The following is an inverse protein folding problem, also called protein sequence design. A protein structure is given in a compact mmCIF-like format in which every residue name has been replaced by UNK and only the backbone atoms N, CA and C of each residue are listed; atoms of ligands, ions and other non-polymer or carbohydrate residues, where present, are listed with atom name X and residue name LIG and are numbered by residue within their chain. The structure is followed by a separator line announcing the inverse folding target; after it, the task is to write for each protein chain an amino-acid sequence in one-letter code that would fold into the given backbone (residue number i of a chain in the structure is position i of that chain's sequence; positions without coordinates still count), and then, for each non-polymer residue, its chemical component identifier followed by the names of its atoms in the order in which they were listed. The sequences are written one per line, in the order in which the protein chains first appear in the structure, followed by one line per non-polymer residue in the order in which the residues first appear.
data_IF_750001980704
#
_entry.id   IF_750001980704
#
_cell.length_a   1.000
_cell.length_b   1.000
_cell.length_c   1.000
_cell.angle_alpha   90.00
_cell.angle_beta   90.00
_cell.angle_gamma   90.00
#
_symmetry.space_group_name_H-M   'P 1'
#
loop_
_entity.id
_entity.type
_entity.pdbx_description
1 polymer ?
#
# COMPACT_ATOMS: atom_id res chain seq x y z
N UNK A 1 -23.11 -16.16 -26.34
CA UNK A 1 -21.85 -15.75 -25.26
C UNK A 1 -20.72 -14.97 -25.81
N UNK A 2 -20.35 -15.85 -26.91
CA UNK A 2 -19.18 -15.55 -27.30
C UNK A 2 -19.07 -14.31 -28.35
N UNK A 3 -20.10 -14.39 -29.42
CA UNK A 3 -20.26 -13.12 -29.89
C UNK A 3 -20.54 -11.54 -28.94
N UNK A 4 -20.57 -11.51 -27.33
CA UNK A 4 -21.32 -10.65 -27.22
C UNK A 4 -20.11 -10.08 -26.92
N UNK A 5 -19.75 -8.69 -27.21
CA UNK A 5 -18.47 -7.87 -26.62
C UNK A 5 -18.62 -7.49 -25.32
N UNK A 6 -17.48 -7.77 -24.18
CA UNK A 6 -17.56 -7.53 -23.05
C UNK A 6 -16.11 -7.32 -22.46
N UNK A 7 -14.95 -8.01 -23.36
CA UNK A 7 -13.98 -7.75 -22.35
C UNK A 7 -13.31 -6.23 -22.93
N UNK A 8 -12.88 -5.27 -21.87
CA UNK A 8 -12.64 -4.55 -21.88
C UNK A 8 -11.53 -3.99 -22.71
N UNK A 9 -10.98 -3.55 -23.65
CA UNK A 9 -9.49 -2.65 -24.13
C UNK A 9 -9.88 -1.41 -24.11
N UNK A 10 -8.25 -0.78 -23.50
CA UNK A 10 -7.97 0.07 -23.68
C UNK A 10 -7.27 1.16 -24.73
N UNK A 11 -6.74 -0.39 -25.13
CA UNK A 11 -6.02 0.47 -26.18
C UNK A 11 -6.65 0.28 -27.43
N UNK A 12 -6.57 1.32 -28.46
CA UNK A 12 -7.10 1.46 -29.59
C UNK A 12 -6.09 0.97 -31.26
N UNK A 13 -4.95 0.74 -30.63
CA UNK A 13 -4.44 -0.02 -31.70
C UNK A 13 -5.08 -1.65 -31.80
N UNK A 14 -5.31 -2.33 -30.36
CA UNK A 14 -5.67 -3.48 -30.41
C UNK A 14 -7.29 -3.59 -31.06
N UNK A 15 -8.01 -2.57 -30.22
CA UNK A 15 -9.59 -2.11 -30.84
C UNK A 15 -9.58 -2.31 -32.53
N UNK A 16 -8.70 -1.78 -33.15
CA UNK A 16 -9.06 -1.70 -34.48
C UNK A 16 -8.37 -2.61 -35.12
N UNK A 17 -7.28 -3.30 -34.99
CA UNK A 17 -7.27 -4.87 -35.02
C UNK A 17 -8.34 -5.94 -34.91
N UNK A 18 -9.03 -6.08 -34.25
CA UNK A 18 -10.45 -6.85 -33.81
C UNK A 18 -11.38 -6.08 -34.43
N UNK A 19 -11.35 -5.00 -35.30
CA UNK A 19 -12.22 -4.47 -36.19
C UNK A 19 -13.38 -3.76 -35.15
N UNK A 20 -13.10 -3.21 -34.32
CA UNK A 20 -14.01 -2.62 -32.75
C UNK A 20 -14.17 -1.35 -33.06
N UNK A 21 -14.67 -0.63 -33.10
CA UNK A 21 -14.78 0.59 -32.98
C UNK A 21 -15.25 0.91 -31.65
N UNK A 22 -15.60 0.16 -30.38
CA UNK A 22 -16.11 0.23 -29.19
C UNK A 22 -14.76 0.28 -28.31
N UNK A 23 -15.28 0.27 -27.21
CA UNK A 23 -13.66 -0.11 -25.96
C UNK A 23 -13.72 -1.95 -25.54
N UNK A 24 -14.80 -2.46 -26.04
CA UNK A 24 -14.95 -3.99 -25.70
C UNK A 24 -14.81 -4.89 -26.82
N UNK A 25 -13.97 -5.63 -27.27
CA UNK A 25 -14.67 -7.20 -27.94
C UNK A 25 -14.89 -7.94 -27.44
N UNK A 26 -15.81 -8.89 -28.25
CA UNK A 26 -16.83 -10.31 -28.04
C UNK A 26 -14.97 -11.49 -27.38
N UNK A 27 -15.70 -12.52 -26.95
CA UNK A 27 -14.22 -13.39 -26.92
C UNK A 27 -14.37 -14.41 -27.81
N UNK A 28 -14.95 -14.40 -28.85
CA UNK A 28 -14.69 -14.60 -30.41
C UNK A 28 -13.69 -14.00 -31.42
N UNK A 29 -13.18 -12.77 -31.17
CA UNK A 29 -12.92 -12.15 -31.56
C UNK A 29 -11.50 -12.26 -31.63
N UNK A 30 -10.84 -13.08 -30.87
CA UNK A 30 -9.64 -13.07 -30.63
C UNK A 30 -9.42 -15.13 -31.11
N UNK A 31 -10.11 -15.64 -31.79
CA UNK A 31 -10.23 -16.93 -32.29
C UNK A 31 -10.09 -16.72 -33.81
N UNK A 32 -9.50 -17.27 -34.60
CA UNK A 32 -10.15 -17.21 -36.26
C UNK A 32 -11.19 -18.73 -36.71
N UNK A 33 -11.23 -18.98 -37.57
CA UNK A 33 -12.58 -19.76 -37.75
C UNK A 33 -12.07 -20.62 -38.19
N UNK A 34 -11.24 -21.58 -37.66
CA UNK A 34 -10.62 -23.00 -37.56
C UNK A 34 -10.98 -22.90 -35.93
N UNK A 35 -11.03 -21.76 -35.00
CA UNK A 35 -10.99 -22.09 -33.48
C UNK A 35 -9.50 -21.98 -32.69
N UNK A 36 -8.76 -21.47 -33.65
CA UNK A 36 -6.97 -21.02 -32.90
C UNK A 36 -6.72 -19.70 -32.47
N UNK A 37 -6.57 -19.38 -31.00
CA UNK A 37 -6.07 -18.43 -30.43
C UNK A 37 -5.16 -17.32 -31.51
N UNK A 38 -5.50 -16.41 -31.90
CA UNK A 38 -4.86 -16.04 -32.94
C UNK A 38 -3.99 -15.19 -32.27
N UNK A 39 -3.41 -14.96 -31.15
CA UNK A 39 -2.15 -14.04 -30.21
C UNK A 39 -1.28 -14.90 -29.89
N UNK A 40 -1.79 -16.74 -30.26
CA UNK A 40 -0.77 -17.61 -29.73
C UNK A 40 1.18 -17.41 -29.60
N UNK A 41 1.54 -16.74 -31.19
CA UNK A 41 2.89 -16.93 -31.37
C UNK A 41 3.26 -15.24 -30.61
N UNK A 42 2.15 -14.53 -30.75
CA UNK A 42 3.12 -12.86 -29.68
C UNK A 42 2.67 -13.45 -28.46
N UNK A 43 2.04 -14.17 -27.89
CA UNK A 43 1.95 -14.31 -26.35
C UNK A 43 3.43 -15.24 -26.31
N UNK A 44 3.54 -16.18 -27.00
CA UNK A 44 4.64 -16.46 -26.85
C UNK A 44 6.04 -16.06 -26.83
N UNK A 45 5.86 -15.01 -27.54
CA UNK A 45 7.42 -14.16 -27.48
C UNK A 45 7.20 -13.24 -26.40
N UNK A 46 6.15 -12.22 -25.86
CA UNK A 46 6.00 -12.12 -25.02
C UNK A 46 6.49 -12.36 -23.75
N UNK A 47 5.89 -13.57 -23.39
CA UNK A 47 6.18 -14.29 -22.17
C UNK A 47 7.87 -14.55 -21.99
N UNK A 48 8.54 -14.80 -23.56
CA UNK A 48 9.77 -15.35 -23.07
C UNK A 48 10.45 -13.70 -22.98
N UNK A 49 10.05 -12.77 -22.98
CA UNK A 49 10.98 -11.29 -22.89
C UNK A 49 11.13 -11.04 -21.12
N UNK A 50 12.28 -10.42 -20.43
CA UNK A 50 12.20 -10.00 -19.21
C UNK A 50 11.14 -9.30 -19.08
N UNK A 51 10.62 -8.96 -17.55
CA UNK A 51 9.37 -7.77 -17.38
C UNK A 51 10.11 -6.47 -17.98
N UNK A 52 11.78 -6.20 -17.55
CA UNK A 52 12.20 -5.15 -18.16
C UNK A 52 12.12 -4.77 -19.60
N UNK A 53 11.83 -5.57 -20.49
CA UNK A 53 12.00 -4.97 -21.85
C UNK A 53 10.60 -5.48 -22.50
N UNK A 54 9.44 -5.49 -22.02
CA UNK A 54 8.10 -5.35 -22.60
C UNK A 54 8.10 -4.15 -21.98
N UNK A 55 7.40 -3.61 -23.85
CA UNK A 55 6.90 -2.41 -23.95
C UNK A 55 5.08 -2.01 -23.72
N UNK A 56 4.55 -1.17 -23.83
CA UNK A 56 3.30 -0.56 -22.79
C UNK A 56 2.26 -1.63 -23.65
N UNK A 57 2.78 -1.54 -25.49
CA UNK A 57 1.53 -2.66 -25.98
C UNK A 57 1.61 -4.11 -25.57
N UNK A 58 3.04 -4.86 -25.10
CA UNK A 58 2.96 -6.28 -24.82
C UNK A 58 2.32 -6.00 -23.33
N UNK A 59 2.80 -4.92 -22.37
CA UNK A 59 1.50 -4.76 -21.49
C UNK A 59 -0.08 -5.45 -21.52
N UNK A 60 -0.33 -4.29 -22.61
CA UNK A 60 -1.76 -4.44 -22.63
C UNK A 60 -2.15 -5.47 -23.48
N UNK A 61 -1.65 -6.16 -23.86
CA UNK A 61 -1.67 -7.92 -25.08
C UNK A 61 -1.89 -8.58 -23.75
N UNK A 62 -0.22 -8.47 -22.67
CA UNK A 62 -0.46 -9.80 -21.45
C UNK A 62 -2.09 -9.52 -20.37
N UNK A 63 -3.13 -7.71 -20.63
CA UNK A 63 -3.64 -7.72 -19.91
C UNK A 63 -4.65 -8.30 -20.93
N UNK A 64 -5.39 -8.24 -21.97
CA UNK A 64 -6.19 -9.02 -22.54
C UNK A 64 -5.86 -10.66 -22.75
N UNK A 65 -4.84 -11.14 -22.97
CA UNK A 65 -4.65 -12.66 -22.90
C UNK A 65 -5.24 -12.91 -21.50
N UNK A 66 -4.97 -12.19 -20.30
CA UNK A 66 -5.64 -12.60 -18.88
C UNK A 66 -6.83 -12.85 -19.11
N UNK A 67 -7.30 -11.62 -19.91
CA UNK A 67 -8.69 -11.73 -19.58
C UNK A 67 -9.63 -12.60 -20.46
N UNK A 68 -9.27 -12.82 -21.79
CA UNK A 68 -9.39 -13.87 -22.79
C UNK A 68 -9.25 -15.18 -21.98
N UNK A 69 -8.58 -15.69 -21.05
CA UNK A 69 -7.97 -16.97 -20.46
C UNK A 69 -9.05 -17.18 -19.02
N UNK A 70 -9.21 -16.02 -18.41
CA UNK A 70 -10.36 -15.50 -17.22
C UNK A 70 -12.15 -16.05 -17.86
N UNK A 71 -12.07 -15.53 -19.28
CA UNK A 71 -13.51 -15.85 -19.95
C UNK A 71 -13.30 -17.08 -20.17
N UNK A 72 -11.92 -18.03 -20.69
CA UNK A 72 -12.30 -19.45 -21.16
C UNK A 72 -12.51 -20.58 -19.76
N UNK A 73 -12.32 -19.98 -18.90
CA UNK A 73 -11.76 -20.78 -17.18
C UNK A 73 -13.10 -20.49 -16.82
N UNK A 74 -14.00 -19.42 -17.27
CA UNK A 74 -15.40 -19.79 -16.72
C UNK A 74 -16.12 -20.70 -17.09
N UNK A 75 -15.98 -20.60 -18.88
CA UNK A 75 -16.35 -21.38 -19.29
C UNK A 75 -16.75 -22.74 -19.39
N UNK A 76 -15.26 -22.87 -18.79
CA UNK A 76 -14.90 -24.56 -19.08
C UNK A 76 -15.30 -24.88 -17.18
N UNK A 77 -15.97 -24.15 -16.16
CA UNK A 77 -16.27 -24.04 -14.93
C UNK A 77 -14.69 -24.41 -14.15
N UNK A 78 -13.37 -24.10 -14.72
CA UNK A 78 -12.32 -24.03 -13.75
C UNK A 78 -11.68 -22.94 -12.92
N UNK A 79 -13.32 -21.90 -12.78
CA UNK A 79 -12.33 -20.31 -12.34
C UNK A 79 -12.67 -20.55 -10.62
N UNK A 80 -13.38 -21.34 -10.61
CA UNK A 80 -14.11 -21.41 -8.84
C UNK A 80 -13.53 -22.84 -8.27
N UNK A 81 -12.54 -22.61 -7.67
CA UNK A 81 -11.70 -24.44 -6.67
C UNK A 81 -12.92 -24.76 -5.66
N UNK A 82 -13.73 -25.09 -5.27
CA UNK A 82 -14.69 -25.42 -4.98
C UNK A 82 -14.53 -27.00 -3.97
N UNK A 83 -14.10 -27.75 -4.52
CA UNK A 83 -14.05 -28.79 -3.74
C UNK A 83 -12.35 -29.11 -2.97
N UNK A 84 -12.56 -29.66 -2.09
CA UNK A 84 -11.17 -29.92 -1.37
C UNK A 84 -10.71 -30.97 -1.43
N UNK A 85 -9.64 -31.83 -1.94
CA UNK A 85 -9.39 -33.29 -1.16
C UNK A 85 -8.65 -33.37 -0.01
N UNK A 86 -9.53 -34.18 0.51
CA UNK A 86 -9.39 -34.86 2.15
C UNK A 86 -8.28 -36.16 1.84
N UNK A 87 -7.77 -35.72 1.12
CA UNK A 87 -6.61 -37.10 0.65
C UNK A 87 -5.47 -36.43 0.04
N UNK A 88 -5.54 -35.36 -0.69
CA UNK A 88 -4.42 -34.61 -0.90
C UNK A 88 -3.13 -34.12 0.25
N UNK A 89 -1.73 -34.48 0.40
CA UNK A 89 -1.04 -33.39 1.30
C UNK A 89 -1.07 -32.13 1.01
N UNK A 90 -1.02 -31.45 0.02
CA UNK A 90 -0.52 -30.44 -0.19
C UNK A 90 -1.84 -29.66 0.02
N UNK A 91 -3.34 -30.16 0.20
CA UNK A 91 -4.74 -29.61 0.60
C UNK A 91 -4.93 -29.38 -0.85
N UNK A 92 -4.96 -29.66 -2.43
CA UNK A 92 -5.55 -29.39 -3.44
C UNK A 92 -7.11 -29.10 -3.40
N UNK A 93 -7.19 -27.61 -4.08
CA UNK A 93 -8.85 -27.85 -4.36
C UNK A 93 -9.48 -27.75 -6.01
N UNK A 94 -10.23 -28.35 -5.99
CA UNK A 94 -10.95 -28.58 -7.79
C UNK A 94 -12.11 -27.91 -7.90
N UNK A 95 -11.75 -27.19 -8.64
CA UNK A 95 -13.39 -26.51 -9.28
C UNK A 95 -14.37 -28.19 -10.15
N UNK A 96 -15.63 -27.76 -10.78
CA UNK A 96 -16.33 -28.53 -11.00
C UNK A 96 -16.55 -28.64 -12.30
N UNK A 97 -15.49 -28.13 -13.32
CA UNK A 97 -14.93 -28.08 -14.26
C UNK A 97 -13.38 -28.99 -14.43
N UNK A 98 -12.79 -29.38 -13.49
CA UNK A 98 -11.48 -30.26 -13.85
C UNK A 98 -11.75 -31.85 -13.47
N UNK A 99 -10.99 -32.36 -13.60
CA UNK A 99 -11.01 -33.89 -13.49
C UNK A 99 -11.15 -34.18 -12.25
N UNK A 100 -12.14 -34.47 -11.20
CA UNK A 100 -12.93 -34.63 -10.07
C UNK A 100 -12.58 -36.24 -10.30
N UNK A 101 -11.64 -37.07 -10.53
CA UNK A 101 -11.10 -38.41 -10.23
C UNK A 101 -10.28 -39.16 -9.20
N UNK A 102 -9.95 -37.90 -8.76
CA UNK A 102 -9.61 -37.73 -7.57
C UNK A 102 -10.30 -38.40 -6.17
N UNK A 103 -12.06 -37.74 -6.43
CA UNK A 103 -12.99 -38.50 -5.30
C UNK A 103 -13.75 -39.85 -5.69
N UNK A 104 -14.18 -39.90 -4.79
CA UNK A 104 -14.14 -41.38 -4.45
C UNK A 104 -15.59 -41.78 -3.62
N UNK A 105 -16.80 -42.40 -3.88
CA UNK A 105 -17.86 -43.00 -3.53
C UNK A 105 -18.63 -41.93 -3.52
N UNK A 106 -18.86 -41.68 -2.23
CA UNK A 106 -20.13 -40.77 -1.53
C UNK A 106 -19.65 -39.28 -2.32
N UNK A 107 -18.50 -39.34 -1.56
CA UNK A 107 -17.56 -37.73 -1.74
C UNK A 107 -17.86 -37.31 -3.99
N UNK A 108 -16.95 -38.60 -4.73
CA UNK A 108 -17.32 -38.38 -6.49
C UNK A 108 -18.96 -37.85 -6.68
N UNK A 109 -20.06 -38.44 -5.98
CA UNK A 109 -21.32 -38.35 -6.70
C UNK A 109 -21.41 -36.34 -6.01
N UNK A 110 -21.69 -37.01 -4.71
CA UNK A 110 -21.61 -35.12 -4.16
C UNK A 110 -21.02 -33.90 -5.32
N UNK A 111 -19.51 -33.93 -5.58
CA UNK A 111 -19.22 -33.17 -6.23
C UNK A 111 -19.05 -32.92 -7.68
N UNK A 112 -19.46 -33.97 -8.74
CA UNK A 112 -20.51 -34.21 -9.80
C UNK A 112 -21.68 -33.60 -9.88
N UNK A 113 -22.77 -33.56 -8.58
CA UNK A 113 -23.83 -33.23 -8.80
C UNK A 113 -24.34 -31.53 -8.56
N UNK A 114 -23.15 -31.55 -6.83
CA UNK A 114 -23.95 -30.61 -6.37
C UNK A 114 -24.02 -29.42 -6.78
N UNK A 115 -23.44 -29.00 -7.98
CA UNK A 115 -23.49 -27.68 -8.82
C UNK A 115 -24.38 -27.58 -9.57
N UNK A 116 -25.17 -28.80 -10.23
CA UNK A 116 -26.02 -29.04 -11.30
C UNK A 116 -27.69 -28.71 -10.61
N UNK A 117 -27.70 -29.51 -8.90
CA UNK A 117 -28.54 -29.33 -8.22
C UNK A 117 -28.55 -27.59 -7.64
N UNK A 118 -27.28 -26.96 -7.48
CA UNK A 118 -27.29 -25.69 -7.44
C UNK A 118 -28.11 -24.51 -8.34
N UNK A 119 -28.07 -25.15 -9.40
CA UNK A 119 -28.24 -24.21 -10.79
C UNK A 119 -29.55 -23.98 -10.95
N UNK A 120 -29.75 -25.47 -10.69
CA UNK A 120 -31.56 -25.86 -11.11
C UNK A 120 -32.33 -24.97 -9.94
N UNK A 121 -32.19 -25.33 -8.50
CA UNK A 121 -32.83 -24.42 -7.16
C UNK A 121 -32.12 -23.07 -7.43
N UNK A 122 -31.27 -22.02 -7.98
CA UNK A 122 -31.50 -20.99 -8.37
C UNK A 122 -32.39 -20.90 -9.19
N UNK A 123 -32.77 -21.65 -10.37
CA UNK A 123 -33.56 -21.10 -11.62
C UNK A 123 -35.21 -21.51 -10.83
N UNK A 124 -35.38 -22.22 -10.11
CA UNK A 124 -36.30 -22.13 -8.78
C UNK A 124 -36.66 -20.52 -8.51
N UNK A 125 -35.80 -20.38 -7.57
CA UNK A 125 -35.63 -19.47 -6.70
C UNK A 125 -35.77 -18.33 -7.33
N UNK A 126 -35.72 -17.89 -9.01
CA UNK A 126 -36.05 -16.80 -9.52
C UNK A 126 -37.68 -16.91 -9.90
N UNK A 127 -37.87 -17.79 -10.12
CA UNK A 127 -39.43 -18.00 -10.63
C UNK A 127 -40.12 -18.12 -9.38
N UNK A 128 -39.96 -18.45 -8.29
CA UNK A 128 -40.71 -18.55 -7.03
C UNK A 128 -40.57 -16.92 -6.29
N UNK A 129 -39.40 -16.87 -6.30
CA UNK A 129 -38.59 -15.40 -5.58
C UNK A 129 -38.31 -16.37 -3.82
N UNK A 130 -38.22 -17.77 -3.64
CA UNK A 130 -37.90 -18.30 -2.92
C UNK A 130 -36.28 -18.82 -2.44
N UNK A 131 -35.45 -18.67 -1.89
CA UNK A 131 -34.45 -18.89 -2.22
C UNK A 131 -33.58 -20.11 -1.46
N UNK A 132 -34.63 -20.42 -0.63
CA UNK A 132 -34.33 -21.71 0.77
C UNK A 132 -33.46 -22.76 0.29
N UNK A 133 -34.07 -23.74 -1.00
CA UNK A 133 -33.22 -24.68 -1.10
C UNK A 133 -32.00 -24.66 -2.13
N UNK A 134 -31.93 -23.09 -2.57
CA UNK A 134 -30.43 -23.36 -2.80
C UNK A 134 -29.48 -22.46 -2.07
N UNK A 135 -29.96 -21.53 -0.80
CA UNK A 135 -29.14 -21.73 0.59
C UNK A 135 -28.76 -23.22 0.92
N UNK A 136 -29.72 -24.28 1.47
CA UNK A 136 -29.20 -25.84 1.72
C UNK A 136 -28.29 -26.05 0.98
N UNK A 137 -27.87 -25.95 0.16
CA UNK A 137 -27.12 -26.41 -1.19
C UNK A 137 -25.75 -25.72 -0.59
N UNK A 138 -25.86 -24.52 -0.67
CA UNK A 138 -24.97 -23.68 -0.37
C UNK A 138 -23.89 -24.15 0.67
N UNK A 139 -25.03 -23.89 1.82
CA UNK A 139 -24.91 -25.18 3.24
C UNK A 139 -24.20 -26.28 3.47
N UNK A 140 -24.75 -27.27 2.51
CA UNK A 140 -24.18 -28.39 2.32
C UNK A 140 -22.58 -28.14 1.45
N UNK A 141 -22.81 -27.70 0.46
CA UNK A 141 -20.93 -27.27 -0.05
C UNK A 141 -20.06 -26.79 1.02
N UNK A 142 -20.58 -26.00 2.23
CA UNK A 142 -19.48 -25.43 3.55
C UNK A 142 -19.75 -26.27 4.25
N UNK A 143 -20.70 -27.38 4.53
CA UNK A 143 -20.18 -28.80 5.52
C UNK A 143 -19.31 -29.75 4.96
N UNK A 144 -19.34 -30.12 3.39
CA UNK A 144 -18.34 -30.83 2.81
C UNK A 144 -17.18 -30.13 3.09
N UNK A 145 -16.48 -28.68 2.67
CA UNK A 145 -15.47 -27.79 2.40
C UNK A 145 -15.17 -28.02 3.81
N UNK A 146 -15.40 -28.05 4.87
CA UNK A 146 -15.33 -28.47 6.60
C UNK A 146 -14.86 -28.90 6.74
N UNK A 147 -15.32 -30.33 6.62
CA UNK A 147 -14.81 -31.80 6.50
C UNK A 147 -14.00 -32.03 5.72
N UNK A 148 -13.83 -31.67 4.85
CA UNK A 148 -12.63 -32.60 3.90
C UNK A 148 -11.43 -31.38 3.53
N UNK A 149 -11.33 -29.93 3.96
CA UNK A 149 -10.19 -29.16 3.97
C UNK A 149 -9.26 -29.67 4.94
N UNK A 150 -7.85 -29.91 4.62
CA UNK A 150 -6.90 -30.03 5.70
C UNK A 150 -6.13 -28.93 6.57
N UNK A 151 -6.74 -27.81 5.59
CA UNK A 151 -6.08 -26.46 5.58
C UNK A 151 -7.48 -25.67 6.29
N UNK A 152 -7.52 -25.26 7.81
CA UNK A 152 -8.88 -24.69 8.17
C UNK A 152 -9.34 -24.03 7.47
N UNK A 153 -10.19 -23.87 6.66
CA UNK A 153 -11.02 -23.28 5.77
C UNK A 153 -11.26 -21.82 6.64
N UNK A 154 -11.51 -20.34 5.73
CA UNK A 154 -11.78 -19.24 6.21
C UNK A 154 -12.14 -18.98 7.53
N UNK A 155 -11.70 -18.53 8.14
CA UNK A 155 -12.41 -18.02 9.75
C UNK A 155 -13.47 -16.80 9.57
N UNK A 156 -14.21 -17.17 9.64
CA UNK A 156 -15.71 -16.50 9.81
C UNK A 156 -15.75 -15.26 10.76
N UNK A 157 -15.20 -15.12 11.86
CA UNK A 157 -14.18 -14.01 12.35
C UNK A 157 -13.44 -12.70 11.46
N UNK A 158 -12.76 -13.80 10.98
CA UNK A 158 -11.67 -12.75 10.18
C UNK A 158 -12.54 -11.87 9.34
N UNK A 159 -13.03 -13.14 8.48
CA UNK A 159 -14.17 -12.59 7.27
C UNK A 159 -15.10 -11.42 8.02
N UNK A 160 -15.58 -11.51 9.22
CA UNK A 160 -16.99 -10.50 9.87
C UNK A 160 -15.84 -9.08 10.25
N UNK A 161 -14.42 -9.61 10.23
CA UNK A 161 -13.85 -8.20 10.41
C UNK A 161 -13.37 -7.42 9.26
N UNK A 162 -13.03 -8.00 8.10
CA UNK A 162 -12.76 -7.42 6.87
C UNK A 162 -14.05 -6.92 6.48
N UNK A 163 -15.31 -7.56 6.50
CA UNK A 163 -16.44 -6.99 6.15
C UNK A 163 -16.52 -5.21 6.61
N UNK A 164 -16.40 -5.64 8.29
CA UNK A 164 -16.52 -4.25 8.94
C UNK A 164 -15.57 -3.21 8.52
N UNK A 165 -14.28 -3.79 8.50
CA UNK A 165 -12.85 -2.71 8.50
C UNK A 165 -13.36 -2.24 6.92
N UNK A 166 -13.99 -2.52 5.75
CA UNK A 166 -14.66 -2.31 4.05
C UNK A 166 -15.79 -1.02 4.86
N UNK A 167 -16.91 -1.77 5.38
CA UNK A 167 -17.78 -0.76 5.47
C UNK A 167 -17.22 0.42 6.33
N UNK A 168 -16.58 0.37 7.29
CA UNK A 168 -16.01 1.71 8.07
C UNK A 168 -15.10 2.59 7.22
N UNK A 169 -14.69 2.05 6.39
CA UNK A 169 -13.69 2.62 5.62
C UNK A 169 -12.75 3.58 6.47
N UNK A 170 -11.88 3.48 7.57
CA UNK A 170 -11.33 4.36 8.76
C UNK A 170 -10.34 5.07 7.94
N UNK A 171 -9.75 4.61 7.03
CA UNK A 171 -8.63 5.65 6.76
C UNK A 171 -9.13 6.86 6.09
N UNK A 172 -10.39 6.50 5.16
CA UNK A 172 -10.71 7.76 4.84
C UNK A 172 -11.43 8.94 5.35
N UNK A 173 -11.75 8.47 6.96
CA UNK A 173 -12.04 9.17 7.62
C UNK A 173 -11.42 10.08 8.49
N UNK A 174 -9.90 9.45 8.88
CA UNK A 174 -8.60 9.94 9.45
C UNK A 174 -8.08 10.63 8.62
N UNK A 175 -8.23 10.56 6.86
CA UNK A 175 -7.11 11.68 5.88
C UNK A 175 -8.48 12.76 6.18
N UNK A 176 -9.50 12.96 5.90
CA UNK A 176 -10.25 14.16 6.25
C UNK A 176 -9.80 14.76 7.67
N UNK A 177 -10.12 13.93 8.91
CA UNK A 177 -9.67 14.28 9.89
C UNK A 177 -8.22 15.26 10.07
N UNK A 178 -7.10 14.47 9.87
CA UNK A 178 -5.98 14.64 9.40
C UNK A 178 -5.76 16.33 8.64
N UNK A 179 -5.82 15.93 7.53
CA UNK A 179 -5.96 17.28 6.89
C UNK A 179 -6.69 18.68 7.69
N UNK A 180 -8.01 18.75 7.97
CA UNK A 180 -8.87 19.00 8.52
C UNK A 180 -8.16 19.52 9.66
N UNK A 181 -8.08 18.90 11.34
CA UNK A 181 -7.67 19.26 12.19
C UNK A 181 -5.98 19.54 11.44
N UNK A 182 -5.40 18.99 10.85
CA UNK A 182 -3.84 19.57 10.51
C UNK A 182 -3.44 21.22 10.33
N UNK A 183 -4.29 21.35 8.85
CA UNK A 183 -4.72 22.63 8.75
C UNK A 183 -5.18 23.73 9.74
N UNK A 184 -6.32 23.65 10.50
CA UNK A 184 -6.43 24.19 11.47
C UNK A 184 -5.49 24.82 12.57
N UNK A 185 -5.17 23.50 13.21
CA UNK A 185 -3.92 23.39 14.10
C UNK A 185 -3.05 24.47 13.43
N UNK A 186 -2.35 24.45 12.59
CA UNK A 186 -0.99 25.04 11.35
C UNK A 186 -1.75 26.32 11.72
N UNK A 187 -2.64 26.75 11.21
CA UNK A 187 -3.50 28.32 11.44
C UNK A 187 -3.31 28.87 12.21
N UNK A 188 -3.69 28.25 13.48
CA UNK A 188 -3.84 28.94 14.53
C UNK A 188 -2.50 28.91 15.44
N UNK A 189 -1.26 27.92 15.14
CA UNK A 189 -0.10 28.32 15.53
C UNK A 189 0.70 28.94 14.66
N UNK A 190 0.59 29.50 13.61
CA UNK A 190 1.14 30.54 12.68
C UNK A 190 0.67 32.06 13.64
N UNK A 191 -0.59 32.01 14.14
CA UNK A 191 -1.63 33.23 14.67
C UNK A 191 -0.88 33.37 15.40
N UNK A 192 -0.58 32.59 17.02
CA UNK A 192 0.32 32.19 18.15
C UNK A 192 1.50 32.79 18.27
N UNK A 193 2.24 32.60 17.26
CA UNK A 193 3.69 32.61 16.76
C UNK A 193 3.77 34.19 16.06
N UNK A 194 2.94 34.83 15.41
CA UNK A 194 2.79 36.37 14.60
C UNK A 194 2.06 37.41 15.37
N UNK A 195 0.99 37.05 15.79
CA UNK A 195 -0.28 37.78 16.07
C UNK A 195 -0.51 38.08 17.35
N UNK A 196 0.15 37.17 18.31
CA UNK A 196 -0.22 36.59 20.19
C UNK A 196 -1.30 36.36 20.42
N UNK A 197 -1.96 35.34 19.49
CA UNK A 197 -3.71 34.95 19.56
C UNK A 197 -3.84 34.34 20.98
N UNK A 198 -4.28 35.30 21.56
CA UNK A 198 -4.43 34.78 22.83
C UNK A 198 -5.61 33.68 23.09
N UNK A 199 -6.60 33.10 22.65
CA UNK A 199 -7.56 31.83 22.46
C UNK A 199 -6.92 30.92 21.68
N UNK A 200 -5.74 31.12 21.04
CA UNK A 200 -5.24 29.87 20.05
C UNK A 200 -4.95 28.74 21.34
N UNK A 201 -4.27 29.01 22.34
CA UNK A 201 -3.54 27.80 23.69
C UNK A 201 -4.41 26.71 24.17
N UNK A 202 -6.56 27.49 24.13
CA UNK A 202 -7.52 26.67 24.34
C UNK A 202 -7.86 26.08 23.49
N UNK A 203 -8.02 26.57 22.41
CA UNK A 203 -8.35 26.00 20.82
C UNK A 203 -7.56 24.43 20.16
N UNK A 204 -6.13 25.28 20.35
CA UNK A 204 -5.18 23.83 19.85
C UNK A 204 -5.38 23.28 20.45
N UNK A 205 -5.22 23.28 22.25
CA UNK A 205 -5.97 21.77 23.49
C UNK A 205 -7.03 21.08 22.38
N UNK A 206 -8.43 21.85 22.34
CA UNK A 206 -9.15 20.94 21.79
C UNK A 206 -8.71 20.24 20.93
N UNK A 207 -8.25 20.77 19.76
CA UNK A 207 -7.88 20.35 18.24
C UNK A 207 -6.79 18.93 18.52
N UNK A 208 -5.76 19.13 19.66
CA UNK A 208 -5.21 18.20 19.66
C UNK A 208 -5.55 16.84 20.07
N UNK A 209 -6.61 17.05 21.20
CA UNK A 209 -7.66 16.22 21.64
C UNK A 209 -8.57 15.18 20.76
N UNK A 210 -9.28 15.85 19.81
CA UNK A 210 -9.69 15.75 18.34
C UNK A 210 -8.49 14.94 17.43
N UNK A 211 -7.68 15.41 17.51
CA UNK A 211 -6.70 14.68 16.48
C UNK A 211 -6.08 13.40 17.03
N UNK A 212 -6.04 13.13 18.15
CA UNK A 212 -5.64 12.32 19.09
C UNK A 212 -6.84 11.05 19.43
N UNK A 213 -8.04 11.39 19.20
CA UNK A 213 -9.24 10.63 19.10
C UNK A 213 -9.19 10.01 17.44
N UNK A 214 -8.66 10.96 16.49
CA UNK A 214 -8.81 10.63 14.97
C UNK A 214 -7.62 9.72 14.95
N UNK A 215 -7.02 9.93 15.96
CA UNK A 215 -5.24 8.80 15.63
C UNK A 215 -5.46 7.62 16.18
N UNK A 216 -6.31 7.60 17.02
CA UNK A 216 -6.85 6.23 18.28
C UNK A 216 -7.55 5.61 16.90
N UNK A 217 -8.53 5.98 16.27
CA UNK A 217 -9.28 5.68 14.93
C UNK A 217 -8.40 4.77 14.22
N UNK A 218 -7.44 5.30 13.69
CA UNK A 218 -6.34 4.87 12.46
C UNK A 218 -5.13 4.12 13.22
N UNK A 219 -5.26 4.23 14.29
CA UNK A 219 -4.37 2.92 15.29
C UNK A 219 -5.52 1.31 15.30
N UNK A 220 -7.34 1.37 15.47
CA UNK A 220 -7.56 0.96 15.41
C UNK A 220 -7.90 0.06 13.76
N UNK A 221 -7.84 1.21 13.01
CA UNK A 221 -7.71 0.72 11.52
C UNK A 221 -6.63 -0.31 11.51
N UNK A 222 -5.29 0.30 11.36
CA UNK A 222 -3.86 -0.80 11.23
C UNK A 222 -4.41 -1.99 12.12
N UNK A 223 -4.50 -1.75 13.39
CA UNK A 223 -4.73 -2.93 14.11
C UNK A 223 -6.01 -3.83 13.83
N UNK A 224 -6.95 -3.37 12.96
CA UNK A 224 -7.89 -4.57 12.33
C UNK A 224 -7.52 -5.08 11.18
N UNK A 225 -6.28 -3.92 10.89
CA UNK A 225 -6.11 -4.59 9.05
C UNK A 225 -4.70 -5.97 9.14
N UNK A 226 -4.07 -5.53 10.50
CA UNK A 226 -3.30 -6.77 11.00
C UNK A 226 -3.92 -8.18 11.39
N UNK A 227 -5.09 -7.84 12.48
CA UNK A 227 -5.89 -9.06 12.57
C UNK A 227 -6.19 -9.80 11.42
N UNK A 228 -6.99 -9.05 10.24
CA UNK A 228 -7.73 -9.73 9.16
C UNK A 228 -6.10 -10.05 8.20
N UNK A 229 -5.06 -9.36 8.28
CA UNK A 229 -3.73 -10.11 7.35
C UNK A 229 -2.99 -11.08 7.94
N UNK A 230 -3.51 -11.45 9.50
CA UNK A 230 -2.65 -12.10 10.03
C UNK A 230 -0.90 -11.71 9.91
N UNK A 231 -0.52 -10.83 9.12
CA UNK A 231 0.35 -10.23 9.54
C UNK A 231 1.21 -9.28 9.61
N UNK A 232 2.26 -8.36 9.54
CA UNK A 232 2.49 -6.93 9.80
C UNK A 232 1.84 -5.72 8.65
N UNK A 233 1.45 -4.88 8.69
CA UNK A 233 0.36 -4.23 7.64
C UNK A 233 1.46 -3.25 7.40
N UNK A 234 2.38 -3.54 6.74
CA UNK A 234 3.59 -2.54 6.02
C UNK A 234 4.45 -3.09 4.91
N UNK A 235 3.51 -4.33 4.08
CA UNK A 235 4.33 -5.45 3.53
C UNK A 235 4.31 -4.85 1.86
N UNK A 236 3.23 -4.02 1.44
CA UNK A 236 2.86 -3.46 0.46
C UNK A 236 3.13 -2.11 0.81
N UNK A 237 3.18 -1.32 -1.04
CA UNK A 237 3.13 0.51 -0.58
C UNK A 237 2.09 1.23 0.09
N UNK A 238 0.56 0.36 -0.72
CA UNK A 238 0.03 0.89 0.38
C UNK A 238 -0.50 0.82 1.85
N UNK A 239 -0.45 -0.51 2.52
CA UNK A 239 0.38 -0.31 3.96
C UNK A 239 1.54 0.45 4.66
N UNK A 240 2.47 0.51 3.90
CA UNK A 240 3.69 1.47 4.11
C UNK A 240 3.16 2.84 4.57
N UNK A 241 2.57 3.25 3.52
CA UNK A 241 1.68 4.61 3.44
C UNK A 241 0.80 5.14 4.92
N UNK A 242 0.05 3.87 5.19
CA UNK A 242 -0.67 4.20 6.27
C UNK A 242 0.17 3.86 7.34
N UNK A 243 1.23 3.21 7.33
CA UNK A 243 1.84 2.64 8.57
C UNK A 243 2.77 4.31 9.18
N UNK A 244 3.25 4.81 7.69
CA UNK A 244 4.03 5.57 8.08
C UNK A 244 3.35 6.81 8.72
N UNK A 245 2.48 7.27 7.66
CA UNK A 245 1.40 8.34 7.92
C UNK A 245 0.97 8.26 9.57
N UNK A 246 0.40 7.14 10.29
CA UNK A 246 0.07 6.65 11.71
C UNK A 246 1.57 6.83 12.68
N UNK A 247 2.83 6.53 12.22
CA UNK A 247 3.84 6.94 13.15
C UNK A 247 4.22 8.23 12.93
N UNK A 248 4.13 8.92 11.81
CA UNK A 248 4.28 10.35 12.19
C UNK A 248 3.57 11.18 12.57
N UNK A 249 1.90 11.24 12.50
CA UNK A 249 1.29 11.43 13.27
C UNK A 249 1.57 11.69 15.24
N UNK A 250 1.48 9.68 14.81
CA UNK A 250 1.92 9.55 16.34
C UNK A 250 3.25 10.25 17.10
N UNK A 251 4.10 10.63 16.51
CA UNK A 251 5.80 11.10 16.66
C UNK A 251 5.04 12.95 16.98
N UNK A 252 4.54 13.21 15.97
CA UNK A 252 3.66 14.52 16.38
C UNK A 252 2.94 14.93 17.68
N UNK A 253 2.34 14.26 18.00
CA UNK A 253 1.22 14.19 19.04
C UNK A 253 2.06 14.07 20.66
N UNK A 254 3.20 13.07 20.26
CA UNK A 254 4.35 12.52 21.60
C UNK A 254 5.07 13.80 21.74
N UNK A 255 5.33 14.35 21.25
CA UNK A 255 5.96 16.32 20.77
C UNK A 255 5.12 17.07 21.37
N UNK A 256 3.80 16.86 21.06
CA UNK A 256 3.24 18.21 20.96
C UNK A 256 3.09 18.60 22.56
N UNK A 257 3.45 18.55 23.68
CA UNK A 257 3.66 19.06 24.88
C UNK A 257 4.72 20.11 24.78
N UNK A 258 5.57 20.14 23.99
CA UNK A 258 6.98 20.34 23.74
C UNK A 258 7.15 21.61 22.88
N UNK A 259 6.40 21.04 21.65
CA UNK A 259 6.23 21.85 20.43
C UNK A 259 5.02 21.81 19.51
N UNK A 260 4.14 22.61 20.19
CA UNK A 260 2.64 22.49 19.58
C UNK A 260 2.63 22.70 18.50
N UNK A 261 3.48 23.11 17.10
CA UNK A 261 3.38 22.85 16.15
C UNK A 261 3.68 21.96 15.14
N UNK A 262 4.24 20.47 16.03
CA UNK A 262 4.29 19.42 15.24
C UNK A 262 2.66 18.70 15.25
N UNK A 263 1.99 18.89 16.39
CA UNK A 263 0.68 17.90 15.55
C UNK A 263 0.00 18.44 14.66
N UNK A 264 0.29 19.78 13.97
CA UNK A 264 -0.23 20.76 12.94
C UNK A 264 0.61 19.98 11.98
N UNK A 265 1.81 19.81 11.83
CA UNK A 265 2.55 19.62 10.66
C UNK A 265 2.79 18.27 10.54
N UNK A 266 2.63 17.00 11.75
CA UNK A 266 2.40 15.84 10.99
C UNK A 266 0.98 15.52 10.92
N UNK A 267 -0.03 16.28 11.32
CA UNK A 267 -1.47 16.02 11.24
C UNK A 267 -1.70 16.06 9.77
N UNK A 268 -1.34 17.38 9.18
CA UNK A 268 -1.49 18.06 7.85
C UNK A 268 -0.43 16.85 6.74
N UNK A 269 0.85 16.33 6.98
CA UNK A 269 1.26 15.63 6.25
C UNK A 269 0.85 14.53 6.21
N UNK A 270 0.88 13.75 7.35
CA UNK A 270 -0.04 12.75 7.70
C UNK A 270 -1.39 12.48 7.22
N UNK A 271 -2.43 13.47 7.06
CA UNK A 271 -3.56 13.80 5.85
C UNK A 271 -3.24 13.45 4.61
N UNK A 272 -2.18 14.13 3.96
CA UNK A 272 -1.34 13.89 2.38
C UNK A 272 -1.22 12.75 2.22
N UNK A 273 -0.45 11.70 3.43
CA UNK A 273 0.20 10.68 2.87
C UNK A 273 -1.28 9.27 2.59
N UNK A 274 -1.98 9.67 3.84
CA UNK A 274 -3.71 9.00 3.31
C UNK A 274 -4.62 9.18 2.41
N UNK A 275 -4.15 10.79 1.50
CA UNK A 275 -4.76 10.93 0.19
C UNK A 275 -4.08 10.00 -0.71
N UNK A 276 -2.80 10.34 -0.97
CA UNK A 276 -1.81 9.44 -1.79
C UNK A 276 -2.45 7.98 -1.84
N UNK A 277 -2.58 7.74 -0.24
CA UNK A 277 -2.78 6.38 -0.28
C UNK A 277 -4.00 5.62 -1.21
N UNK A 278 -4.99 6.48 -0.85
CA UNK A 278 -6.29 6.49 -1.26
C UNK A 278 -6.56 6.74 -2.52
N UNK A 279 -5.66 7.33 -3.58
CA UNK A 279 -5.82 7.14 -5.04
C UNK A 279 -5.52 6.17 -5.70
N UNK A 280 -6.09 5.67 -6.75
CA UNK A 280 -6.38 4.37 -7.45
C UNK A 280 -4.83 3.98 -7.89
N UNK A 281 -3.89 4.94 -7.49
CA UNK A 281 -2.45 3.88 -7.92
C UNK A 281 -1.74 2.56 -7.04
N UNK A 282 -2.46 2.70 -5.44
CA UNK A 282 -1.88 1.59 -4.76
C UNK A 282 -3.28 0.90 -4.80
N UNK A 283 -2.50 -1.01 -4.21
CA UNK A 283 -3.82 -1.71 -4.21
C UNK A 283 -3.54 -1.63 -2.68
N UNK A 284 -5.30 -1.30 -2.36
CA UNK A 284 -5.46 -1.13 -0.80
C UNK A 284 -5.44 -2.87 -0.18
N UNK A 285 -6.16 -3.49 -1.49
CA UNK A 285 -6.33 -5.13 -1.19
C UNK A 285 -5.69 -6.14 -0.51
N UNK A 286 -6.04 -6.78 0.40
CA UNK A 286 -5.87 -7.37 1.48
C UNK A 286 -5.51 -8.92 0.53
N UNK A 287 -3.87 -8.94 0.38
CA UNK A 287 -3.48 -10.18 -0.75
C UNK A 287 -2.85 -11.04 0.31
N UNK A 288 -2.55 -12.33 0.00
CA UNK A 288 -1.69 -13.19 1.01
C UNK A 288 0.09 -12.60 0.79
N UNK A 289 0.74 -12.94 1.62
CA UNK A 289 2.10 -12.77 1.21
C UNK A 289 2.90 -13.31 0.31
N UNK A 290 3.99 -13.25 0.05
CA UNK A 290 4.67 -14.09 -0.97
C UNK A 290 5.66 -14.73 0.04
N UNK A 291 5.78 -16.33 -0.44
CA UNK A 291 6.70 -16.74 0.79
C UNK A 291 8.39 -15.93 1.41
N UNK A 292 8.91 -15.32 0.53
CA UNK A 292 10.27 -14.37 0.95
C UNK A 292 9.81 -13.07 1.37
N UNK A 293 8.67 -12.34 1.45
CA UNK A 293 8.39 -11.63 2.11
C UNK A 293 7.71 -11.94 3.90
N UNK A 294 7.47 -13.41 3.95
CA UNK A 294 7.38 -13.72 5.56
C UNK A 294 8.16 -14.11 6.18
N UNK A 295 9.30 -13.10 6.20
CA UNK A 295 10.64 -12.95 6.76
C UNK A 295 10.42 -12.14 7.95
N UNK A 296 10.87 -12.51 9.62
CA UNK A 296 11.00 -11.68 10.52
C UNK A 296 11.92 -10.20 10.00
N UNK A 297 12.99 -10.92 9.85
CA UNK A 297 13.84 -9.63 9.19
C UNK A 297 13.59 -8.73 8.45
N UNK A 298 12.70 -9.22 7.36
CA UNK A 298 12.30 -8.20 6.09
C UNK A 298 11.12 -7.66 7.24
N UNK A 299 10.16 -7.52 8.03
CA UNK A 299 9.20 -7.03 8.96
C UNK A 299 9.87 -6.21 9.72
N UNK A 300 11.19 -6.44 10.61
CA UNK A 300 11.87 -5.70 11.19
C UNK A 300 12.65 -4.59 10.67
N UNK A 301 13.12 -4.82 9.65
CA UNK A 301 14.10 -3.91 8.46
C UNK A 301 12.60 -3.17 8.04
N UNK A 302 11.91 -2.84 7.70
CA UNK A 302 10.87 -2.44 7.16
C UNK A 302 10.43 -1.23 8.10
N UNK A 303 9.84 -2.13 9.45
CA UNK A 303 9.53 -1.11 10.39
C UNK A 303 10.35 0.27 10.74
N UNK A 304 12.04 -0.07 11.09
CA UNK A 304 12.51 0.71 11.55
C UNK A 304 12.86 1.69 10.37
N UNK A 305 13.39 1.54 9.04
CA UNK A 305 12.96 2.06 7.97
C UNK A 305 11.89 2.91 7.94
N UNK A 306 10.80 3.09 8.17
CA UNK A 306 9.77 3.98 8.28
C UNK A 306 9.86 4.77 9.04
N UNK A 307 10.20 4.29 10.15
CA UNK A 307 10.51 5.12 11.52
C UNK A 307 11.97 6.01 10.99
N UNK A 308 12.72 5.34 10.72
CA UNK A 308 13.68 6.76 9.78
C UNK A 308 13.14 7.74 8.94
N UNK A 309 12.34 7.27 7.79
CA UNK A 309 11.67 8.51 6.94
C UNK A 309 10.72 9.18 7.55
N UNK A 310 10.27 8.92 8.70
CA UNK A 310 8.62 10.06 10.09
C UNK A 310 9.80 10.91 10.16
N UNK A 311 11.33 10.48 10.44
CA UNK A 311 12.09 11.48 11.25
C UNK A 311 12.50 12.24 9.91
N UNK A 312 13.18 12.02 8.42
CA UNK A 312 13.50 12.91 8.22
C UNK A 312 12.44 13.62 7.16
N UNK A 313 11.01 12.86 7.36
CA UNK A 313 9.78 13.81 7.08
C UNK A 313 9.65 14.91 7.36
N UNK A 314 9.81 14.65 9.20
CA UNK A 314 9.63 15.48 9.91
C UNK A 314 11.08 17.51 10.32
N UNK A 315 12.05 16.79 9.12
CA UNK A 315 13.12 17.21 9.19
C UNK A 315 12.97 18.73 7.75
N UNK A 316 11.85 17.91 6.83
CA UNK A 316 11.81 18.62 5.75
C UNK A 316 10.75 19.13 6.45
N UNK A 317 9.56 18.70 7.26
CA UNK A 317 8.63 20.02 8.03
C UNK A 317 8.76 20.77 8.52
N UNK A 318 9.79 21.06 9.48
CA UNK A 318 10.21 21.66 9.93
C UNK A 318 11.29 22.91 9.54
N UNK A 319 11.78 22.09 8.66
CA UNK A 319 13.05 22.78 8.01
C UNK A 319 12.03 23.85 6.90
N UNK A 320 11.18 23.33 6.26
CA UNK A 320 10.28 24.10 5.58
C UNK A 320 9.35 25.53 6.62
N UNK A 321 8.90 25.35 7.46
CA UNK A 321 8.46 25.88 8.28
C UNK A 321 9.37 26.72 9.03
N UNK A 322 10.40 26.76 9.15
CA UNK A 322 11.47 27.27 9.58
C UNK A 322 12.02 28.52 8.71
N UNK A 323 11.81 28.35 6.99
CA UNK A 323 12.45 29.17 5.98
C UNK A 323 11.20 30.15 5.98
N UNK A 324 9.82 29.90 6.00
CA UNK A 324 8.84 30.80 6.04
C UNK A 324 8.73 31.52 7.11
N UNK A 325 9.31 31.10 8.71
CA UNK A 325 9.55 32.39 9.58
C UNK A 325 10.61 33.14 9.37
N UNK A 326 11.88 32.57 8.83
CA UNK A 326 13.17 33.33 8.24
C UNK A 326 12.61 34.30 7.75
N UNK A 327 12.08 34.07 6.89
CA UNK A 327 11.53 35.55 5.67
C UNK A 327 10.37 36.20 5.90
N UNK A 328 9.82 35.81 7.21
CA UNK A 328 8.84 37.08 7.93
C UNK A 328 9.33 37.66 9.28
N UNK A 329 11.03 37.76 9.13
CA UNK A 329 11.30 38.39 10.31
C UNK A 329 11.47 39.88 10.12
N UNK A 330 10.96 40.31 10.77
CA UNK A 330 10.82 42.18 10.99
C UNK A 330 11.53 42.96 11.90
N UNK A 331 11.36 43.77 11.93
CA UNK A 331 12.33 44.65 13.25
C UNK A 331 11.33 44.31 14.46
N UNK A 332 9.97 44.60 14.45
CA UNK A 332 8.85 44.38 15.54
C UNK A 332 8.45 43.17 16.15
N UNK A 333 9.47 41.97 15.36
CA UNK A 333 8.96 40.18 16.14
C UNK A 333 9.89 39.88 16.65
N UNK A 334 11.22 40.63 16.02
CA UNK A 334 12.82 39.92 15.48
C UNK A 334 13.31 38.55 16.83
N UNK A 335 13.08 39.31 18.07
CA UNK A 335 13.78 38.26 19.05
C UNK A 335 12.74 37.08 19.30
N UNK A 336 11.82 37.24 19.37
CA UNK A 336 10.57 36.00 19.39
C UNK A 336 10.63 35.29 18.60
N UNK A 337 10.22 36.00 16.99
CA UNK A 337 10.81 34.89 16.24
C UNK A 337 12.42 33.89 15.91
N UNK A 338 13.59 34.74 16.35
CA UNK A 338 14.36 34.13 16.57
C UNK A 338 14.55 33.49 17.79
N UNK A 339 13.79 32.89 18.49
CA UNK A 339 13.75 32.36 19.40
C UNK A 339 13.00 30.42 18.80
N UNK A 340 12.14 31.36 18.21
CA UNK A 340 11.54 29.92 17.95
C UNK A 340 12.23 29.58 16.34
N UNK A 341 12.97 30.08 15.74
CA UNK A 341 13.91 29.26 14.97
C UNK A 341 14.40 28.56 15.19
N UNK A 342 15.26 29.46 16.49
CA UNK A 342 16.43 28.27 16.77
C UNK A 342 16.29 27.34 17.53
N UNK A 343 14.79 27.26 18.27
CA UNK A 343 14.17 25.97 18.46
C UNK A 343 13.82 24.78 17.72
N UNK A 344 13.44 25.16 16.87
CA UNK A 344 12.87 24.61 15.35
C UNK A 344 14.41 24.02 14.82
N UNK A 345 15.38 24.82 14.48
CA UNK A 345 16.38 24.28 14.27
C UNK A 345 16.91 23.26 14.66
N UNK A 346 16.96 23.51 15.87
CA UNK A 346 17.11 22.17 17.13
C UNK A 346 16.46 20.65 17.12
N UNK A 347 15.05 21.48 17.01
CA UNK A 347 14.47 20.14 16.40
C UNK A 347 14.40 19.32 15.23
N UNK A 348 14.76 19.83 14.20
CA UNK A 348 15.30 19.16 13.08
C UNK A 348 16.61 18.60 12.95
N UNK A 349 17.94 19.49 13.61
CA UNK A 349 18.66 18.89 13.81
C UNK A 349 18.22 17.25 14.82
N UNK A 350 17.77 17.42 15.69
CA UNK A 350 17.66 16.18 16.61
C UNK A 350 16.89 14.96 16.00
N UNK A 351 16.00 15.77 14.75
CA UNK A 351 15.52 14.52 13.97
C UNK A 351 16.12 14.00 13.25
N UNK A 352 17.07 14.45 12.86
CA UNK A 352 17.76 14.52 11.76
C UNK A 352 18.98 13.08 11.93
N UNK A 353 19.55 13.25 13.63
CA UNK A 353 20.10 12.51 14.08
C UNK A 353 19.35 11.09 13.98
N UNK A 354 17.84 11.38 14.68
CA UNK A 354 17.07 10.18 15.21
C UNK A 354 17.10 9.37 14.06
N UNK A 355 16.63 9.96 12.18
CA UNK A 355 16.65 9.40 11.13
C UNK A 355 17.60 9.03 10.73
N UNK A 356 18.51 9.50 11.01
CA UNK A 356 20.03 8.98 10.31
C UNK A 356 20.21 7.71 11.01
N UNK A 357 19.78 7.15 12.73
CA UNK A 357 20.09 6.47 13.27
C UNK A 357 19.74 4.95 13.07
N UNK A 358 18.04 5.59 12.67
CA UNK A 358 17.04 4.22 12.43
C UNK A 358 17.05 3.83 10.72
N UNK A 359 17.35 4.78 10.32
CA UNK A 359 17.83 4.63 8.37
C UNK A 359 19.00 3.74 8.39
N UNK A 360 20.14 3.99 9.16
CA UNK A 360 21.08 3.09 9.21
C UNK A 360 21.08 2.07 9.94
N UNK A 361 21.12 1.48 11.24
CA UNK A 361 20.07 0.76 11.67
C UNK A 361 18.80 -0.59 10.77
N UNK A 362 18.01 0.12 10.12
CA UNK A 362 17.29 -0.14 8.91
C UNK A 362 18.00 -0.90 8.51
N UNK A 363 19.05 -0.42 7.39
CA UNK A 363 19.54 -0.53 6.34
C UNK A 363 20.57 -1.99 7.02
N UNK A 364 21.51 -2.33 8.20
CA UNK A 364 21.88 -3.50 8.51
C UNK A 364 20.72 -4.12 8.85
N UNK A 365 19.91 -4.40 8.98
CA UNK A 365 18.57 -5.20 9.34
C UNK A 365 18.22 -5.75 8.05
N UNK A 366 18.33 -5.03 7.09
CA UNK A 366 18.07 -4.97 5.58
C UNK A 366 19.11 -5.97 4.87
N UNK A 367 20.14 -5.71 4.99
CA UNK A 367 21.48 -6.51 4.53
C UNK A 367 21.40 -8.11 5.29
N UNK A 368 21.27 -8.29 6.47
CA UNK A 368 20.62 -9.57 7.14
C UNK A 368 19.99 -10.39 6.46
N UNK A 369 18.87 -9.62 6.05
CA UNK A 369 17.41 -10.36 5.81
C UNK A 369 18.06 -10.92 4.09
N UNK A 370 18.58 -9.60 3.56
CA UNK A 370 19.70 -9.88 1.90
C UNK A 370 20.56 -11.18 2.14
N UNK A 371 21.07 -11.25 3.08
CA UNK A 371 21.55 -12.83 3.39
C UNK A 371 21.07 -14.27 3.66
N UNK A 372 19.85 -14.30 3.94
CA UNK A 372 19.08 -15.04 4.57
C UNK A 372 18.31 -15.37 2.97
N UNK A 373 18.19 -14.48 2.59
CA UNK A 373 17.12 -14.70 1.32
C UNK A 373 17.46 -14.50 -0.17
N UNK A 374 18.94 -14.07 -0.17
CA UNK A 374 19.88 -13.91 -1.56
C UNK A 374 21.51 -14.96 -1.51
N UNK A 375 21.68 -15.33 -0.22
CA UNK A 375 22.72 -15.41 0.09
C UNK A 375 24.26 -14.93 0.03
N UNK A 376 23.71 -13.32 0.52
CA UNK A 376 24.52 -12.02 0.13
C UNK A 376 23.96 -10.54 0.92
N UNK A 377 25.37 -10.12 1.53
CA UNK A 377 24.91 -9.26 2.48
C UNK A 377 24.14 -7.96 2.07
N UNK A 378 24.75 -7.39 0.50
CA UNK A 378 24.68 -6.33 -0.02
C UNK A 378 25.27 -6.90 -1.50
N UNK A 379 24.22 -6.19 -2.58
CA UNK A 379 24.20 -6.46 -4.21
C UNK A 379 24.53 -5.30 -5.08
N UNK A 380 24.47 -4.08 -4.33
CA UNK A 380 24.39 -2.76 -5.07
C UNK A 380 22.59 -2.61 -5.53
N UNK A 381 21.38 -3.16 -5.00
CA UNK A 381 20.94 -3.17 -5.62
C UNK A 381 20.58 -1.99 -6.15
N UNK A 382 18.99 -1.05 -6.27
CA UNK A 382 18.61 0.38 -6.65
C UNK A 382 18.04 0.70 -5.16
N UNK A 383 17.52 -0.03 -4.45
CA UNK A 383 17.44 0.12 -2.86
C UNK A 383 18.15 0.67 -1.99
N UNK A 384 19.04 -0.56 -2.12
CA UNK A 384 20.01 -0.36 -1.05
C UNK A 384 20.76 1.00 -1.65
N UNK A 385 21.24 0.66 -2.65
CA UNK A 385 22.31 2.16 -3.74
C UNK A 385 21.06 3.35 -2.78
N UNK A 386 20.03 3.53 -3.16
CA UNK A 386 20.22 5.09 -2.85
C UNK A 386 18.98 5.34 -1.24
N UNK A 387 19.23 3.72 -0.50
CA UNK A 387 19.19 3.89 1.17
C UNK A 387 20.43 4.66 1.46
N UNK A 388 21.94 3.94 0.91
CA UNK A 388 23.22 4.30 1.34
C UNK A 388 23.43 5.83 0.48
N UNK A 389 22.66 6.65 -0.43
CA UNK A 389 23.10 7.71 -0.54
C UNK A 389 22.16 8.72 0.38
N UNK A 390 20.77 8.47 1.17
CA UNK A 390 19.94 8.58 1.70
C UNK A 390 20.84 9.00 3.27
N UNK A 391 21.49 8.32 3.09
CA UNK A 391 21.93 8.02 4.80
C UNK A 391 23.28 9.14 4.36
N UNK A 392 24.17 8.81 3.63
CA UNK A 392 25.25 10.09 3.12
C UNK A 392 24.94 11.67 3.28
N UNK A 393 23.14 11.95 2.74
CA UNK A 393 23.00 13.10 2.19
C UNK A 393 22.87 13.83 3.25
N UNK A 394 22.60 12.96 4.16
CA UNK A 394 21.64 13.97 5.09
C UNK A 394 23.18 13.56 6.51
N UNK A 395 23.85 12.64 6.82
CA UNK A 395 24.77 13.12 6.90
C UNK A 395 25.41 14.21 6.82
N UNK A 396 25.96 14.64 5.48
CA UNK A 396 26.51 15.70 5.21
C UNK A 396 25.69 17.29 5.11
N UNK A 397 24.10 16.97 5.49
CA UNK A 397 23.27 18.11 5.92
C UNK A 397 23.81 18.44 7.20
N UNK A 398 24.20 17.37 8.25
CA UNK A 398 24.35 17.36 9.60
C UNK A 398 25.50 18.31 9.68
N UNK A 399 26.78 18.04 8.69
CA UNK A 399 27.94 18.44 9.32
C UNK A 399 28.48 19.70 8.23
N UNK A 400 27.54 20.40 7.83
CA UNK A 400 26.85 21.74 7.04
C UNK A 400 27.53 23.28 8.10
N UNK A 401 27.29 23.22 9.37
CA UNK A 401 27.48 23.97 10.44
C UNK A 401 29.01 23.83 10.70
N UNK A 402 29.63 22.51 10.22
CA UNK A 402 31.34 22.82 10.15
C UNK A 402 31.71 23.52 9.09
N UNK A 403 31.06 24.18 7.76
CA UNK A 403 31.89 24.91 6.66
C UNK A 403 32.11 26.72 6.91
N UNK A 404 33.30 26.39 7.00
CA UNK A 404 33.29 28.12 7.62
C UNK A 404 32.56 29.21 6.71
N UNK A 405 33.00 29.30 5.20
CA UNK A 405 32.41 29.65 4.33
C UNK A 405 30.51 30.32 4.64
N UNK A 406 30.04 29.04 5.21
CA UNK A 406 28.32 29.36 5.75
C UNK A 406 28.18 30.33 6.65
N UNK A 407 29.46 31.06 7.29
CA UNK A 407 29.26 32.09 8.78
C UNK A 407 28.05 32.87 8.36
N UNK A 408 27.20 33.18 9.24
CA UNK A 408 26.33 34.11 8.98
C UNK A 408 25.12 33.18 8.57
N UNK A 409 24.69 32.13 7.39
CA UNK A 409 24.03 31.97 6.47
C UNK A 409 23.76 30.13 7.07
N UNK A 410 24.32 29.41 8.23
CA UNK A 410 24.20 28.04 8.35
C UNK A 410 23.00 27.58 8.75
N UNK A 411 22.22 28.55 9.50
CA UNK A 411 20.16 28.33 10.20
C UNK A 411 20.13 28.11 8.21
N UNK A 412 20.05 29.18 7.95
CA UNK A 412 19.15 28.81 6.60
C UNK A 412 19.33 27.84 5.76
N UNK A 413 20.74 27.30 5.53
CA UNK A 413 21.60 26.53 4.39
C UNK A 413 20.86 25.48 5.18
N UNK A 414 21.26 25.36 6.45
CA UNK A 414 20.70 23.49 7.56
C UNK A 414 19.25 23.71 6.99
N UNK A 415 18.18 24.27 7.22
CA UNK A 415 16.79 23.98 6.89
C UNK A 415 16.68 23.83 5.50
N UNK A 416 16.89 24.58 4.32
CA UNK A 416 16.67 24.71 3.08
C UNK A 416 17.53 23.54 2.39
N UNK A 417 18.81 22.73 3.21
CA UNK A 417 18.96 21.64 2.49
C UNK A 417 18.37 20.06 3.07
N UNK A 418 18.24 20.54 4.69
CA UNK A 418 16.94 19.41 5.47
C UNK A 418 15.57 19.45 4.34
N UNK A 419 15.18 20.34 4.08
CA UNK A 419 14.27 19.94 2.68
C UNK A 419 14.33 19.42 1.47
N UNK A 420 14.97 19.88 0.64
CA UNK A 420 16.03 19.29 -0.36
C UNK A 420 16.28 17.65 0.01
N UNK A 421 16.82 17.23 1.28
CA UNK A 421 17.27 15.85 0.87
C UNK A 421 15.93 15.22 1.62
N UNK A 422 15.13 15.42 1.50
CA UNK A 422 12.99 14.82 1.44
C UNK A 422 13.34 13.79 -0.16
N UNK A 423 13.93 14.70 -1.11
CA UNK A 423 14.18 13.83 -2.24
C UNK A 423 15.18 12.90 -2.75
N UNK A 424 16.00 12.69 -1.86
CA UNK A 424 16.44 11.46 -1.60
C UNK A 424 16.13 10.20 -0.70
N UNK A 425 14.69 10.33 -0.41
CA UNK A 425 13.95 9.20 0.68
C UNK A 425 12.78 9.30 -0.51
N UNK A 426 12.15 10.20 -1.04
CA UNK A 426 11.16 9.92 -2.14
C UNK A 426 11.47 9.34 -3.43
N UNK A 427 12.56 9.50 -3.51
CA UNK A 427 13.17 8.56 -4.58
C UNK A 427 13.67 7.30 -4.57
N UNK A 428 14.27 6.95 -2.68
CA UNK A 428 14.54 5.78 -2.06
C UNK A 428 13.13 4.78 -2.16
N UNK A 429 12.20 5.37 -1.89
CA UNK A 429 10.63 4.77 -1.58
C UNK A 429 9.70 4.59 -2.60
N UNK A 430 9.86 5.61 -3.63
CA UNK A 430 8.93 5.60 -4.96
C UNK A 430 9.60 5.83 -6.23
N UNK A 431 10.30 6.24 -6.04
CA UNK A 431 11.81 6.83 -7.40
C UNK A 431 12.40 5.14 -7.84
N UNK A 432 12.56 4.20 -6.89
CA UNK A 432 13.21 2.89 -7.49
C UNK A 432 12.11 2.14 -8.03
N UNK A 433 11.20 2.26 -6.92
CA UNK A 433 10.19 1.23 -7.32
C UNK A 433 9.44 1.46 -8.69
N UNK A 434 9.06 2.66 -9.43
CA UNK A 434 8.87 3.09 -10.67
C UNK A 434 9.41 3.58 -11.72
N UNK A 435 10.82 3.53 -11.51
CA UNK A 435 12.25 4.15 -12.56
C UNK A 435 13.07 3.03 -12.96
N UNK A 436 13.17 2.14 -11.67
CA UNK A 436 14.81 1.69 -11.62
C UNK A 436 13.78 -0.17 -11.66
N UNK A 437 14.30 -1.33 -12.32
CA UNK A 437 14.48 -2.56 -11.92
C UNK A 437 15.35 -3.10 -10.70
N UNK A 438 14.96 -3.85 -10.02
CA UNK A 438 16.33 -4.71 -8.71
C UNK A 438 14.88 -5.83 -8.40
N UNK A 439 15.65 -6.08 -7.41
CA UNK A 439 15.96 -7.58 -6.90
C UNK A 439 14.56 -7.17 -5.60
N UNK A 440 14.16 -6.10 -5.22
CA UNK A 440 13.47 -5.54 -4.51
C UNK A 440 12.03 -5.11 -4.99
N UNK A 441 11.57 -5.48 -6.87
CA UNK A 441 10.60 -5.32 -7.17
C UNK A 441 9.64 -6.31 -7.07
N UNK A 442 9.16 -6.55 -6.17
CA UNK A 442 7.97 -7.48 -6.09
C UNK A 442 6.62 -7.00 -5.60
N UNK A 443 6.38 -5.81 -6.48
CA UNK A 443 5.05 -5.12 -6.60
C UNK A 443 4.84 -4.78 -7.76
N UNK A 444 5.56 -4.92 -8.91
CA UNK A 444 5.43 -4.67 -10.36
C UNK A 444 4.45 -5.90 -10.74
N UNK A 445 2.92 -5.55 -10.09
CA UNK A 445 1.95 -6.55 -11.24
C UNK A 445 0.93 -5.74 -11.68
#
# INVERSE_FOLDING_TARGET
WGAFPFIKVDNKELLQRFGRDGNYIAWQDVFDADGNYILTNEMNTIYAKPASERKRLDSDLLKLDESVNIVYRIMQHQLLPLFPDGNDSQGKWYSPGDDLSAFQGKDSLFVTKIMDWYIYELGNGVRSNNWKEADKIVEMMNVFQQAKAKVPTIDNRKVKAELLYNQLNLFFWCRLAYLILGGILLFIACGEIIADFKWGRKLSGILIALLTIAFLTHTAGVLLRWYICGHAPWANAYESMICTSWLLVGSGLLFARRFRILPALAGLLGGIMLFVAGLNHLNPEITPLVPVLQSYWLMSHVAIIMIGYVFFALCALTGLFNLVLMNLLSATNRLKLQFRIRELTLLNEMSMILGLFFMTAGTFLGAIWANVSWGRYWGWDPKETWALISIVVYALVLHIRFIPLLKGKTDWCFNLLSVVAILSVIMTWFGVNYYLSGLHSYGKT
#
